data_IF_193235217005
#
_entry.id   IF_193235217005
#
_cell.length_a   1.000
_cell.length_b   1.000
_cell.length_c   1.000
_cell.angle_alpha   90.00
_cell.angle_beta   90.00
_cell.angle_gamma   90.00
#
_symmetry.space_group_name_H-M   'P 1'
#
loop_
_entity.id
_entity.type
_entity.pdbx_description
1 polymer ?
#
# COMPACT_ATOMS: atom_id res chain seq x y z
N UNK A 1 -23.55 -6.01 16.69
CA UNK A 1 -22.81 -5.59 18.24
C UNK A 1 -22.03 -4.51 17.86
N UNK A 2 -21.27 -3.73 18.76
CA UNK A 2 -20.13 -2.79 18.59
C UNK A 2 -19.16 -3.33 17.82
N UNK A 3 -18.25 -2.37 17.26
CA UNK A 3 -17.05 -3.02 16.58
C UNK A 3 -15.79 -2.58 17.96
N UNK A 4 -14.80 -3.30 18.54
CA UNK A 4 -13.34 -2.62 19.03
C UNK A 4 -12.44 -2.97 18.29
N UNK A 5 -11.64 -2.05 18.16
CA UNK A 5 -9.96 -1.91 18.63
C UNK A 5 -8.91 -2.02 19.71
N UNK A 6 -8.78 -3.26 19.93
CA UNK A 6 -7.73 -3.96 20.81
C UNK A 6 -6.41 -3.77 20.49
N UNK A 7 -6.05 -2.68 21.08
CA UNK A 7 -4.26 -2.79 21.05
C UNK A 7 -3.70 -3.78 22.26
N UNK A 8 -2.60 -4.35 22.02
CA UNK A 8 -2.05 -5.10 22.27
C UNK A 8 -0.41 -4.69 22.03
N UNK A 9 0.62 -5.73 23.04
CA UNK A 9 1.99 -5.01 22.82
C UNK A 9 3.07 -5.40 21.01
N UNK A 10 1.76 -6.38 20.68
CA UNK A 10 2.14 -6.51 19.38
C UNK A 10 1.72 -6.72 18.30
N UNK A 11 -0.29 -6.12 18.33
CA UNK A 11 -1.07 -6.39 17.88
C UNK A 11 -1.77 -5.24 17.76
N UNK A 12 -2.67 -4.50 16.69
CA UNK A 12 -4.14 -4.17 16.83
C UNK A 12 -5.19 -4.96 16.16
N UNK A 13 -6.10 -5.60 17.00
CA UNK A 13 -6.74 -6.34 17.31
C UNK A 13 -8.45 -5.87 17.05
N UNK A 14 -9.52 -6.22 15.32
CA UNK A 14 -10.51 -5.77 15.24
C UNK A 14 -11.52 -6.78 15.21
N UNK A 15 -12.35 -6.67 16.37
CA UNK A 15 -13.34 -7.62 16.87
C UNK A 15 -14.76 -6.83 17.24
N UNK A 16 -15.82 -7.75 16.80
CA UNK A 16 -17.02 -7.84 17.46
C UNK A 16 -17.47 -8.38 18.37
N UNK A 17 -17.46 -7.55 19.48
CA UNK A 17 -18.13 -7.99 20.66
C UNK A 17 -19.37 -6.86 21.48
N UNK A 18 -19.93 -7.54 22.70
CA UNK A 18 -20.90 -7.24 23.33
C UNK A 18 -20.67 -5.70 23.94
N UNK A 19 -19.72 -5.75 24.13
CA UNK A 19 -18.82 -5.26 25.29
C UNK A 19 -17.26 -4.79 25.77
N UNK A 20 -17.00 -4.06 26.40
CA UNK A 20 -15.37 -3.94 26.72
C UNK A 20 -14.64 -5.36 27.24
N UNK A 21 -15.35 -6.12 28.37
CA UNK A 21 -15.22 -7.26 28.80
C UNK A 21 -15.49 -8.72 27.75
N UNK A 22 -16.41 -8.68 27.23
CA UNK A 22 -16.26 -9.79 26.14
C UNK A 22 -15.45 -9.42 25.20
N UNK A 23 -14.86 -8.00 24.28
CA UNK A 23 -14.04 -7.96 23.95
C UNK A 23 -12.60 -8.37 24.41
N UNK A 24 -12.45 -7.95 25.67
CA UNK A 24 -11.13 -8.64 26.39
C UNK A 24 -11.05 -9.92 26.17
N UNK A 25 -12.09 -10.85 26.31
CA UNK A 25 -12.24 -12.14 26.64
C UNK A 25 -11.66 -12.40 24.98
N UNK A 26 -12.28 -12.22 24.20
CA UNK A 26 -11.56 -12.68 22.62
C UNK A 26 -9.95 -12.60 22.59
N UNK A 27 -9.84 -11.57 23.13
CA UNK A 27 -7.95 -11.49 23.13
C UNK A 27 -7.73 -12.67 24.23
N UNK A 28 -7.99 -12.62 25.23
CA UNK A 28 -7.38 -14.21 26.10
C UNK A 28 -7.81 -15.32 25.88
N UNK A 29 -8.47 -15.16 24.80
CA UNK A 29 -8.96 -17.24 24.20
C UNK A 29 -8.11 -16.86 23.09
N UNK A 30 -7.89 -16.04 22.35
CA UNK A 30 -7.20 -16.23 20.90
C UNK A 30 -5.70 -15.97 20.96
N UNK A 31 -5.37 -15.16 22.09
CA UNK A 31 -4.03 -14.52 22.49
C UNK A 31 -3.66 -14.51 24.13
N UNK A 32 -3.58 -15.39 24.32
CA UNK A 32 -3.34 -15.74 25.32
C UNK A 32 -2.27 -15.11 26.20
N UNK A 33 -1.09 -14.86 25.63
CA UNK A 33 0.10 -14.24 26.14
C UNK A 33 0.29 -12.44 25.96
N UNK A 34 -0.69 -12.27 25.08
CA UNK A 34 -1.04 -10.98 24.99
C UNK A 34 -1.40 -9.83 26.07
N UNK A 35 -1.05 -8.91 26.07
CA UNK A 35 -1.83 -7.65 27.15
C UNK A 35 -2.51 -6.83 26.21
N UNK A 36 -3.11 -6.52 26.94
CA UNK A 36 -4.67 -5.57 26.47
C UNK A 36 -4.22 -4.24 26.57
N UNK A 37 -3.23 -3.58 26.28
CA UNK A 37 -2.39 -1.81 26.37
C UNK A 37 -3.73 -0.72 26.45
N UNK A 38 -4.81 -1.00 25.29
CA UNK A 38 -5.55 0.13 24.95
C UNK A 38 -6.85 -0.73 24.19
N UNK A 39 -8.11 0.05 24.78
CA UNK A 39 -9.73 -0.91 24.40
C UNK A 39 -10.66 0.55 24.24
N UNK A 40 -10.75 0.55 22.47
CA UNK A 40 -11.62 1.43 22.27
C UNK A 40 -12.89 0.73 21.33
N UNK A 41 -14.27 1.63 21.89
CA UNK A 41 -15.32 1.45 20.88
C UNK A 41 -15.38 2.25 19.61
N UNK A 42 -15.36 1.50 18.41
CA UNK A 42 -15.50 2.33 16.93
C UNK A 42 -16.70 3.28 17.02
N UNK A 43 -16.96 4.35 16.40
CA UNK A 43 -18.04 4.87 16.07
C UNK A 43 -18.79 4.18 15.05
N UNK A 44 -17.97 3.65 14.27
CA UNK A 44 -18.53 3.08 12.84
C UNK A 44 -17.68 1.16 13.03
N UNK A 45 -19.16 0.70 12.07
CA UNK A 45 -18.53 -0.56 11.55
C UNK A 45 -18.00 -1.25 10.79
N UNK A 46 -17.08 -0.32 10.01
CA UNK A 46 -15.81 -0.01 8.98
C UNK A 46 -14.08 0.05 9.40
N UNK A 47 -13.60 -0.75 9.04
CA UNK A 47 -12.32 -0.68 9.45
C UNK A 47 -11.58 -0.47 8.02
N UNK A 48 -10.63 0.63 8.27
CA UNK A 48 -9.63 0.67 6.89
C UNK A 48 -8.23 0.68 7.33
N UNK A 49 -7.06 -0.06 6.65
CA UNK A 49 -6.29 0.00 6.76
C UNK A 49 -5.30 -0.16 5.59
N UNK A 50 -4.61 0.70 4.87
CA UNK A 50 -3.80 1.69 4.17
C UNK A 50 -3.40 0.43 3.17
N UNK A 51 -3.38 -0.43 1.61
CA UNK A 51 -2.16 -1.04 1.91
C UNK A 51 -0.61 -0.42 1.75
N UNK A 52 -0.47 0.57 0.87
CA UNK A 52 0.68 1.33 1.00
C UNK A 52 1.44 1.29 2.62
N UNK A 53 0.41 1.45 4.08
CA UNK A 53 1.12 1.51 5.07
C UNK A 53 1.35 -0.09 5.87
N UNK A 54 1.12 -0.90 5.17
CA UNK A 54 1.50 -2.47 5.24
C UNK A 54 2.50 -2.58 4.42
N UNK A 55 2.62 -1.53 3.41
CA UNK A 55 4.24 -2.40 2.28
C UNK A 55 3.13 -3.19 1.04
N UNK A 56 1.81 -3.60 1.39
CA UNK A 56 1.24 -4.44 0.15
C UNK A 56 0.93 -3.86 -1.16
N UNK A 57 1.99 -2.90 -1.47
CA UNK A 57 1.37 -2.17 -2.70
C UNK A 57 1.76 -2.91 -3.91
N UNK A 58 0.47 -3.51 -4.42
CA UNK A 58 0.54 -4.53 -6.03
C UNK A 58 1.09 -3.56 -7.20
N UNK A 59 1.52 -2.27 -7.21
CA UNK A 59 2.84 -2.01 -8.06
C UNK A 59 3.92 -2.91 -8.04
N UNK A 60 4.01 -4.19 -8.52
CA UNK A 60 4.77 -4.32 -9.43
C UNK A 60 3.68 -3.75 -11.04
N UNK A 61 3.97 -2.66 -11.02
CA UNK A 61 3.53 -2.17 -12.38
C UNK A 61 5.22 -2.75 -13.09
N UNK A 62 5.10 -3.65 -13.99
CA UNK A 62 6.45 -4.34 -14.64
C UNK A 62 6.77 -2.68 -15.01
N UNK A 63 8.15 -3.24 -14.65
CA UNK A 63 8.86 -2.14 -15.58
C UNK A 63 8.94 -1.93 -17.14
N UNK A 64 8.41 -1.09 -17.93
CA UNK A 64 8.32 -1.00 -18.84
C UNK A 64 9.86 -0.83 -19.99
N UNK A 65 9.92 -2.54 -20.12
CA UNK A 65 11.52 -3.00 -20.35
C UNK A 65 11.53 -1.29 -21.44
N UNK A 66 11.09 -0.90 -22.28
CA UNK A 66 11.00 0.06 -23.53
C UNK A 66 11.24 0.77 -22.81
N UNK A 67 10.38 1.43 -22.15
CA UNK A 67 11.09 2.37 -21.22
C UNK A 67 11.98 2.60 -20.21
N UNK A 68 12.68 1.66 -19.80
CA UNK A 68 13.87 1.45 -19.66
C UNK A 68 15.14 1.82 -20.46
N UNK A 69 15.25 0.82 -21.37
CA UNK A 69 16.17 1.19 -22.77
C UNK A 69 16.17 2.27 -23.75
N UNK A 70 14.33 3.19 -23.19
CA UNK A 70 15.04 4.62 -23.80
C UNK A 70 15.72 5.73 -22.99
N UNK A 71 15.13 5.45 -21.48
CA UNK A 71 16.18 6.07 -20.36
C UNK A 71 17.72 5.88 -20.33
N UNK A 72 17.85 4.58 -20.42
CA UNK A 72 19.43 3.97 -20.89
C UNK A 72 20.22 5.24 -21.93
N UNK A 73 19.72 5.12 -23.20
CA UNK A 73 19.69 5.52 -24.25
C UNK A 73 19.95 7.03 -23.81
N UNK A 74 19.00 7.38 -23.55
CA UNK A 74 18.97 8.85 -22.99
C UNK A 74 19.91 9.69 -21.47
N UNK A 75 20.60 8.21 -21.09
CA UNK A 75 21.23 8.62 -20.10
C UNK A 75 20.35 9.36 -18.67
N UNK A 76 18.95 8.92 -18.67
CA UNK A 76 18.49 9.29 -17.27
C UNK A 76 17.58 10.59 -18.12
N UNK A 77 18.27 11.32 -18.97
CA UNK A 77 17.54 12.38 -19.38
C UNK A 77 15.86 12.14 -19.61
N UNK A 78 15.60 12.77 -18.88
CA UNK A 78 13.66 12.31 -19.03
C UNK A 78 13.11 13.59 -20.29
N UNK A 79 13.10 14.08 -20.49
CA UNK A 79 12.35 14.87 -21.92
C UNK A 79 13.27 14.31 -23.22
N UNK A 80 14.12 13.43 -23.18
CA UNK A 80 14.71 12.89 -24.17
C UNK A 80 14.34 11.40 -24.31
N UNK A 81 14.06 10.54 -22.76
CA UNK A 81 13.96 9.14 -22.85
C UNK A 81 12.07 9.16 -23.34
N UNK A 82 11.42 10.35 -23.02
CA UNK A 82 10.10 10.88 -23.46
C UNK A 82 9.33 10.54 -25.12
N UNK A 83 10.79 11.12 -25.68
CA UNK A 83 10.56 11.42 -27.14
C UNK A 83 11.05 10.35 -27.74
N UNK A 84 11.59 9.09 -27.27
CA UNK A 84 12.50 8.15 -27.75
C UNK A 84 11.35 7.21 -27.26
N UNK A 85 10.63 7.02 -26.20
CA UNK A 85 9.48 6.40 -26.05
C UNK A 85 8.23 6.56 -26.98
N UNK A 86 7.99 7.53 -27.67
CA UNK A 86 6.42 8.01 -28.43
C UNK A 86 7.16 7.47 -29.63
N UNK A 87 8.54 7.65 -29.93
CA UNK A 87 8.98 7.39 -31.43
C UNK A 87 8.99 5.82 -31.45
N UNK A 88 8.81 5.19 -30.37
CA UNK A 88 9.00 3.34 -30.54
C UNK A 88 7.76 2.78 -30.43
N UNK A 89 7.27 3.47 -29.46
CA UNK A 89 5.44 2.84 -29.67
C UNK A 89 4.60 3.34 -29.74
N UNK A 90 4.70 4.62 -30.65
CA UNK A 90 3.55 5.83 -31.45
C UNK A 90 2.29 6.42 -30.38
N UNK A 91 2.68 5.87 -29.37
CA UNK A 91 1.90 6.32 -27.90
C UNK A 91 2.37 8.25 -27.77
N UNK A 92 0.98 8.87 -27.51
CA UNK A 92 1.02 10.33 -26.45
C UNK A 92 2.11 10.74 -25.60
N UNK A 93 1.98 11.80 -25.47
CA UNK A 93 3.01 12.94 -24.69
C UNK A 93 2.36 12.35 -23.32
N UNK A 94 1.44 12.00 -22.89
CA UNK A 94 0.43 12.03 -21.42
C UNK A 94 1.20 10.57 -21.02
N UNK A 95 0.57 10.07 -21.57
CA UNK A 95 1.29 8.20 -21.82
C UNK A 95 2.52 7.80 -21.68
N UNK A 96 3.32 8.73 -22.73
CA UNK A 96 4.96 8.46 -22.31
C UNK A 96 5.41 9.12 -21.30
N UNK A 97 5.07 10.16 -20.83
CA UNK A 97 5.18 10.97 -19.40
C UNK A 97 5.03 10.36 -18.16
N UNK A 98 3.62 9.85 -18.31
CA UNK A 98 3.78 8.70 -17.47
C UNK A 98 4.36 7.25 -17.50
N UNK A 99 5.22 6.60 -18.28
CA UNK A 99 5.23 5.47 -17.99
C UNK A 99 6.95 5.89 -17.80
N UNK A 100 7.65 7.03 -18.31
CA UNK A 100 9.19 7.35 -18.00
C UNK A 100 9.21 7.69 -16.52
N UNK A 101 8.13 8.29 -16.19
CA UNK A 101 8.18 8.68 -15.11
C UNK A 101 8.31 7.45 -13.79
N UNK A 102 6.95 6.55 -13.85
CA UNK A 102 7.00 5.66 -13.15
C UNK A 102 8.38 4.64 -13.03
N UNK A 103 8.84 4.53 -14.39
CA UNK A 103 10.15 3.76 -14.30
C UNK A 103 11.23 4.73 -13.58
N UNK A 104 11.31 5.92 -13.70
CA UNK A 104 12.26 6.79 -12.78
C UNK A 104 12.27 6.53 -11.65
N UNK A 105 11.03 6.76 -11.04
CA UNK A 105 10.83 6.49 -9.50
C UNK A 105 11.19 5.13 -8.83
N UNK A 106 11.08 3.85 -10.19
CA UNK A 106 11.66 2.32 -10.00
C UNK A 106 13.29 2.65 -9.87
N UNK A 107 13.70 3.30 -10.34
CA UNK A 107 15.31 3.38 -10.06
C UNK A 107 15.65 2.83 -11.71
N UNK A 108 14.95 3.39 -12.85
CA UNK A 108 15.16 2.32 -13.78
C UNK A 108 16.07 1.65 -14.61
#
# INVERSE_FOLDING_TARGET
MPLFEIETNAHIIISWASDEQSATEVVRDAFPGEAVVRLTRRPRDTWVISKSALGLTDSQIDPCNTARDCLAKASGDKVHAIRLYMRETGADLERSRKVIESNMVMGW
#
